data_IF_727992998133
#
_entry.id   IF_727992998133
#
_cell.length_a   1.000
_cell.length_b   1.000
_cell.length_c   1.000
_cell.angle_alpha   90.00
_cell.angle_beta   90.00
_cell.angle_gamma   90.00
#
_symmetry.space_group_name_H-M   'P 1'
#
loop_
_entity.id
_entity.type
_entity.pdbx_description
1 polymer ?
#
# COMPACT_ATOMS: atom_id res chain seq x y z
N UNK A 1 4.28 -4.91 20.85
CA UNK A 1 3.98 -4.06 19.87
C UNK A 1 3.02 -3.38 20.51
N UNK A 2 2.87 -1.63 20.47
CA UNK A 2 2.02 -0.88 20.69
C UNK A 2 0.92 -1.11 20.27
N UNK A 3 -0.60 -0.91 20.90
CA UNK A 3 -1.49 -1.02 19.98
C UNK A 3 -2.05 -0.32 19.08
N UNK A 4 -1.63 1.04 18.90
CA UNK A 4 -1.43 2.11 18.68
C UNK A 4 -1.84 2.14 16.82
N UNK A 5 -1.39 0.93 16.36
CA UNK A 5 -1.29 1.17 15.16
C UNK A 5 -1.84 -0.57 14.36
N UNK A 6 -2.85 -1.04 15.12
CA UNK A 6 -3.95 -1.96 14.17
C UNK A 6 -4.55 -1.45 13.39
N UNK A 7 -4.46 -1.55 11.91
CA UNK A 7 -5.71 -1.88 10.66
C UNK A 7 -6.22 -3.08 10.92
N UNK A 8 -7.62 -3.08 10.94
CA UNK A 8 -8.67 -4.03 10.25
C UNK A 8 -9.01 -4.03 8.79
N UNK A 9 -8.04 -3.37 8.07
CA UNK A 9 -8.64 -2.99 6.62
C UNK A 9 -7.30 -3.19 5.91
N UNK A 10 -7.21 -4.03 4.74
CA UNK A 10 -6.18 -4.38 3.61
C UNK A 10 -6.99 -3.56 2.97
N UNK A 11 -6.28 -2.99 1.77
CA UNK A 11 -6.75 -2.73 0.07
C UNK A 11 -6.29 -4.12 -0.64
N UNK A 12 -6.81 -3.48 -2.18
CA UNK A 12 -6.20 -4.82 -3.12
C UNK A 12 -4.60 -5.41 -3.07
N UNK A 13 -4.77 -6.76 -2.96
CA UNK A 13 -3.35 -7.44 -3.03
C UNK A 13 -2.67 -7.29 -4.76
N UNK A 14 -1.37 -7.11 -4.72
CA UNK A 14 -0.97 -7.39 -5.95
C UNK A 14 -0.01 -8.46 -5.60
N UNK A 15 -0.62 -9.76 -6.73
CA UNK A 15 -0.23 -10.96 -6.18
C UNK A 15 0.94 -11.51 -7.23
N UNK A 16 2.01 -12.01 -7.17
CA UNK A 16 2.87 -13.05 -7.82
C UNK A 16 3.17 -14.26 -7.67
N UNK A 17 4.27 -15.28 -8.33
CA UNK A 17 4.14 -16.34 -8.09
C UNK A 17 4.08 -16.44 -6.33
N UNK A 18 5.37 -16.17 -5.77
CA UNK A 18 5.93 -16.36 -4.19
C UNK A 18 5.45 -15.52 -3.31
N UNK A 19 5.26 -13.94 -3.91
CA UNK A 19 4.94 -13.14 -2.97
C UNK A 19 2.91 -12.94 -3.35
N UNK A 20 2.91 -11.60 -2.24
CA UNK A 20 1.48 -11.14 -2.35
C UNK A 20 2.47 -9.23 -1.67
N UNK A 21 1.94 -8.47 -2.48
CA UNK A 21 2.02 -7.06 -1.75
C UNK A 21 0.81 -6.38 -1.42
N UNK A 22 0.63 -6.35 -0.19
CA UNK A 22 -1.05 -5.75 0.39
C UNK A 22 -0.53 -4.17 1.40
N UNK A 23 -1.25 -3.22 0.49
CA UNK A 23 -1.45 -2.12 1.29
C UNK A 23 -2.58 -2.29 2.17
N UNK A 24 -1.75 -2.25 3.50
CA UNK A 24 -2.57 -2.05 5.05
C UNK A 24 -3.16 -0.86 5.52
N UNK A 25 -4.27 -0.39 5.08
CA UNK A 25 -4.37 1.63 5.17
C UNK A 25 -3.66 1.92 6.30
N UNK A 26 -3.57 1.62 7.55
CA UNK A 26 -2.75 2.08 8.47
C UNK A 26 -1.42 1.35 8.91
N UNK A 27 -1.18 0.59 8.08
CA UNK A 27 -0.30 -0.20 8.81
C UNK A 27 1.02 -0.24 7.41
N UNK A 28 0.83 0.47 6.27
CA UNK A 28 1.36 0.31 5.39
C UNK A 28 1.62 -0.67 4.35
N UNK A 29 2.47 -0.27 3.48
CA UNK A 29 2.59 -2.49 2.96
C UNK A 29 3.41 -3.26 3.32
N UNK A 30 2.28 -4.40 3.09
CA UNK A 30 3.52 -5.67 3.47
C UNK A 30 3.44 -6.41 2.11
N UNK A 31 4.89 -7.19 2.22
CA UNK A 31 5.02 -8.34 1.83
C UNK A 31 5.32 -9.44 2.51
N UNK A 32 4.27 -10.37 1.90
CA UNK A 32 3.77 -11.91 2.26
C UNK A 32 4.48 -12.83 1.10
N UNK A 33 5.41 -13.79 1.82
CA UNK A 33 5.68 -14.86 1.12
C UNK A 33 4.75 -16.08 1.09
N UNK A 34 4.24 -15.87 0.10
CA UNK A 34 3.12 -17.17 -0.09
C UNK A 34 3.37 -18.44 -0.84
N UNK A 35 4.85 -18.75 -0.81
CA UNK A 35 5.84 -19.82 -1.58
C UNK A 35 4.88 -20.93 -0.61
N UNK A 36 4.71 -21.11 0.33
CA UNK A 36 4.20 -21.90 0.93
C UNK A 36 2.08 -21.98 1.55
N UNK A 37 1.37 -21.71 0.36
CA UNK A 37 0.15 -20.94 1.02
C UNK A 37 -0.68 -21.47 1.75
N UNK A 38 -0.57 -22.56 2.69
CA UNK A 38 -0.67 -23.22 3.47
C UNK A 38 -0.15 -22.57 4.97
N UNK A 39 0.95 -21.52 5.03
CA UNK A 39 1.31 -20.93 6.06
C UNK A 39 2.11 -19.78 5.62
N UNK A 40 1.36 -18.90 4.72
CA UNK A 40 2.00 -17.65 4.46
C UNK A 40 2.71 -16.99 5.81
N UNK A 41 3.67 -15.86 5.39
CA UNK A 41 4.66 -15.13 6.48
C UNK A 41 5.17 -13.96 5.61
N UNK A 42 4.95 -13.22 6.72
CA UNK A 42 5.71 -11.61 6.83
C UNK A 42 6.99 -11.63 5.86
N UNK A 43 7.47 -11.28 4.95
CA UNK A 43 8.40 -11.37 4.08
C UNK A 43 9.03 -9.93 4.26
N UNK A 44 8.08 -8.74 4.80
CA UNK A 44 8.86 -7.04 4.83
C UNK A 44 8.02 -6.62 4.74
N UNK A 45 8.53 -5.79 5.17
CA UNK A 45 7.18 -4.31 5.37
C UNK A 45 7.96 -2.68 5.02
N UNK A 46 6.74 -1.87 4.42
CA UNK A 46 6.92 -0.29 4.68
C UNK A 46 5.89 0.18 5.30
N UNK A 47 6.46 1.02 5.93
CA UNK A 47 5.31 2.36 6.34
C UNK A 47 5.78 3.58 6.95
N UNK A 48 5.48 4.55 6.33
CA UNK A 48 5.99 6.14 5.92
C UNK A 48 5.82 6.40 6.98
N UNK A 49 6.65 7.49 7.49
CA UNK A 49 6.56 8.18 8.73
C UNK A 49 5.78 9.23 8.61
N UNK A 50 4.27 10.01 9.22
CA UNK A 50 3.10 10.31 8.44
C UNK A 50 3.47 11.70 8.60
N UNK A 51 3.42 12.14 7.78
CA UNK A 51 3.60 14.48 7.85
C UNK A 51 2.47 14.74 8.86
N UNK A 52 2.54 15.19 10.03
CA UNK A 52 1.96 16.06 10.85
C UNK A 52 0.82 16.85 10.39
N UNK A 53 1.16 17.76 9.49
CA UNK A 53 -0.18 18.42 8.63
C UNK A 53 -0.22 18.48 7.40
N UNK A 54 -1.14 18.12 6.45
CA UNK A 54 -1.39 18.54 4.73
C UNK A 54 -2.35 19.33 4.91
N UNK A 55 -1.66 20.31 4.26
CA UNK A 55 -1.87 21.53 3.48
C UNK A 55 -3.60 20.98 2.26
N UNK A 56 -4.28 21.25 2.12
CA UNK A 56 -5.21 21.15 0.99
C UNK A 56 -5.39 22.48 -0.09
N UNK A 57 -5.16 21.80 -1.14
CA UNK A 57 -4.93 23.18 -1.86
C UNK A 57 -6.59 23.96 -2.84
N UNK A 58 -7.39 22.51 -2.62
CA UNK A 58 -8.71 22.96 -3.21
C UNK A 58 -9.32 23.07 -1.82
N UNK A 59 -9.80 24.70 -1.97
CA UNK A 59 -10.65 24.69 -0.59
C UNK A 59 -12.26 24.22 -0.58
N UNK A 60 -12.70 23.47 -1.70
CA UNK A 60 -13.91 22.81 -1.74
C UNK A 60 -13.32 21.24 -1.06
N UNK A 61 -12.39 20.82 -0.83
CA UNK A 61 -12.25 20.12 -0.47
C UNK A 61 -11.86 19.90 1.23
N UNK A 62 -12.02 21.04 1.73
CA UNK A 62 -12.09 21.35 3.10
C UNK A 62 -13.35 22.10 3.73
N UNK A 63 -14.01 22.73 2.80
CA UNK A 63 -15.16 23.42 2.88
C UNK A 63 -16.82 22.08 3.00
N UNK A 64 -16.61 21.33 3.14
CA UNK A 64 -18.10 20.57 3.56
C UNK A 64 -18.00 20.17 5.03
N UNK A 65 -19.25 19.74 5.67
CA UNK A 65 -19.21 19.37 6.99
C UNK A 65 -18.83 18.40 6.87
N UNK A 66 -17.77 17.87 7.61
CA UNK A 66 -16.95 16.42 7.99
C UNK A 66 -16.95 15.88 6.73
N UNK A 67 -16.13 15.95 5.45
CA UNK A 67 -16.07 15.14 4.39
C UNK A 67 -15.38 14.21 4.62
N UNK A 68 -15.65 12.64 4.42
CA UNK A 68 -14.69 12.04 4.37
C UNK A 68 -13.42 11.92 3.90
N UNK A 69 -12.89 12.85 3.22
CA UNK A 69 -11.99 13.19 2.45
C UNK A 69 -11.05 14.49 3.58
N UNK A 70 -11.65 14.94 4.53
CA UNK A 70 -11.28 15.93 5.63
C UNK A 70 -10.58 14.76 6.63
N UNK A 71 -11.63 14.29 6.54
CA UNK A 71 -11.11 13.20 7.94
C UNK A 71 -10.22 12.17 7.08
N UNK A 72 -9.80 11.52 6.23
CA UNK A 72 -8.61 11.12 6.21
C UNK A 72 -7.39 12.19 5.68
N UNK A 73 -7.51 13.39 5.71
CA UNK A 73 -6.42 14.24 5.14
C UNK A 73 -5.93 14.82 7.14
N UNK A 74 -6.87 15.23 7.12
CA UNK A 74 -6.45 15.69 8.50
C UNK A 74 -7.23 15.14 9.42
N UNK A 75 -6.05 15.13 11.18
CA UNK A 75 -6.55 14.11 12.01
C UNK A 75 -7.96 14.95 12.57
N UNK A 76 -8.51 14.51 13.46
CA UNK A 76 -9.43 14.81 14.43
C UNK A 76 -8.41 15.50 15.58
N UNK A 77 -8.48 16.59 15.50
CA UNK A 77 -7.51 17.40 16.82
C UNK A 77 -8.00 17.26 18.37
N UNK A 78 -9.22 17.28 18.46
CA UNK A 78 -9.09 16.35 19.66
C UNK A 78 -8.67 14.91 20.50
N UNK A 79 -8.35 13.77 18.86
CA UNK A 79 -7.30 12.41 19.58
C UNK A 79 -6.13 12.81 19.17
N UNK A 80 -5.12 12.91 19.72
CA UNK A 80 -3.60 13.15 19.84
C UNK A 80 -3.27 12.11 18.94
N UNK A 81 -3.83 10.63 18.78
CA UNK A 81 -3.28 9.03 18.29
C UNK A 81 -3.63 9.65 16.89
N UNK A 82 -4.46 10.41 16.71
CA UNK A 82 -4.65 10.46 14.86
C UNK A 82 -3.36 11.80 14.37
N UNK A 83 -2.63 12.47 14.89
CA UNK A 83 -1.32 13.44 14.36
C UNK A 83 -0.12 12.86 13.48
N UNK A 84 -0.84 11.26 13.28
CA UNK A 84 0.21 10.39 12.61
C UNK A 84 0.12 9.04 11.78
N UNK A 85 -0.95 10.06 10.93
CA UNK A 85 -2.03 8.70 10.05
C UNK A 85 -1.24 8.24 8.83
N UNK A 86 -1.39 7.36 9.13
CA UNK A 86 -1.24 6.50 7.51
C UNK A 86 -1.93 6.09 6.93
N UNK A 87 -2.36 6.38 5.44
CA UNK A 87 -3.61 5.90 4.98
C UNK A 87 -3.40 5.29 3.80
N UNK A 88 -2.77 4.12 3.41
CA UNK A 88 -2.39 3.26 2.43
C UNK A 88 -3.92 2.93 1.32
N UNK A 89 -4.07 3.41 0.29
CA UNK A 89 -5.43 3.59 0.17
C UNK A 89 -5.63 2.58 -1.32
N UNK A 90 -4.20 2.43 -2.39
CA UNK A 90 -4.59 1.99 -3.49
C UNK A 90 -3.95 0.27 -3.55
N UNK A 91 -3.51 -0.69 -4.65
CA UNK A 91 -3.41 -1.56 -4.17
C UNK A 91 -1.58 -1.36 -5.63
N UNK A 92 -0.25 -1.94 -4.96
CA UNK A 92 0.87 -2.01 -5.16
C UNK A 92 0.68 -1.95 -6.69
N UNK A 93 1.45 -1.22 -7.53
CA UNK A 93 2.10 -1.14 -8.71
C UNK A 93 3.27 -1.43 -8.96
N UNK A 94 3.36 -2.64 -9.91
CA UNK A 94 5.03 -3.23 -9.68
C UNK A 94 5.22 -2.75 -11.57
N UNK A 95 6.45 -1.76 -11.36
CA UNK A 95 6.95 -1.17 -12.91
C UNK A 95 8.90 -1.08 -12.65
N UNK A 96 9.45 -2.02 -13.58
CA UNK A 96 10.41 -1.99 -13.73
C UNK A 96 11.26 -2.61 -12.20
N UNK A 97 10.55 -3.37 -11.71
CA UNK A 97 11.22 -4.06 -10.71
C UNK A 97 11.00 -3.40 -9.40
N UNK A 98 10.45 -2.24 -9.70
CA UNK A 98 10.16 -1.11 -8.89
C UNK A 98 8.35 -0.88 -7.94
N UNK A 99 8.23 -1.20 -6.80
CA UNK A 99 6.84 -1.27 -6.33
C UNK A 99 6.11 0.37 -6.09
N UNK A 100 5.33 0.84 -6.84
CA UNK A 100 4.98 2.47 -6.40
C UNK A 100 3.66 2.09 -5.44
N UNK A 101 3.26 2.79 -4.69
CA UNK A 101 2.54 2.72 -3.27
C UNK A 101 1.91 4.59 -3.11
N UNK A 102 0.52 4.08 -2.87
CA UNK A 102 -0.18 6.02 -2.80
C UNK A 102 -0.59 5.61 -1.25
N UNK A 103 -0.32 6.62 -0.62
CA UNK A 103 -0.57 6.84 0.59
C UNK A 103 -1.36 8.26 0.27
N UNK A 104 -3.17 8.14 1.00
CA UNK A 104 -3.77 9.36 0.49
C UNK A 104 -3.59 10.42 1.49
N UNK A 105 -3.10 10.54 2.31
CA UNK A 105 -2.15 11.44 3.35
C UNK A 105 -0.86 12.48 2.43
N UNK A 106 -0.01 10.90 2.47
CA UNK A 106 1.57 11.26 2.84
C UNK A 106 2.42 11.15 1.57
N UNK A 107 1.36 11.00 0.37
CA UNK A 107 1.89 11.01 -1.07
C UNK A 107 2.34 9.63 -1.86
N UNK A 108 3.14 9.48 -2.64
CA UNK A 108 3.49 8.62 -3.63
C UNK A 108 4.69 7.97 -3.25
N UNK A 109 5.00 6.67 -2.90
CA UNK A 109 6.23 6.28 -2.90
C UNK A 109 6.75 5.30 -3.36
N UNK A 110 8.21 5.37 -3.56
CA UNK A 110 8.79 4.23 -4.95
C UNK A 110 9.94 3.13 -3.89
N UNK A 111 9.43 2.21 -3.88
CA UNK A 111 10.13 1.05 -2.96
C UNK A 111 10.61 -0.05 -3.65
N UNK A 112 12.04 -0.43 -3.38
CA UNK A 112 12.70 -1.47 -4.04
C UNK A 112 12.35 -2.48 -3.37
N UNK A 113 12.18 -3.98 -3.04
CA UNK A 113 11.88 -5.12 -2.11
C UNK A 113 13.09 -5.79 -2.38
N UNK A 114 13.61 -5.82 -1.35
CA UNK A 114 15.08 -6.58 -1.38
C UNK A 114 15.06 -8.09 -0.42
N UNK A 115 13.92 -8.35 -0.10
CA UNK A 115 13.28 -9.84 0.34
C UNK A 115 13.58 -11.08 -0.24
N UNK A 116 13.31 -12.06 0.28
CA UNK A 116 13.35 -13.55 -0.53
C UNK A 116 12.66 -12.71 -1.54
N UNK A 117 12.45 -14.21 -2.51
CA UNK A 117 12.01 -13.86 -4.23
C UNK A 117 12.26 -12.50 -4.75
N UNK A 118 13.28 -11.61 -4.43
CA UNK A 118 13.31 -10.16 -4.79
C UNK A 118 13.41 -10.41 -6.64
N UNK A 119 14.10 -11.30 -6.92
CA UNK A 119 13.97 -11.55 -8.56
C UNK A 119 12.99 -11.43 -9.35
N UNK A 120 11.41 -12.44 -8.46
CA UNK A 120 10.68 -12.12 -9.32
C UNK A 120 9.82 -10.48 -9.67
N UNK A 121 10.02 -9.74 -8.56
CA UNK A 121 9.84 -8.49 -8.82
C UNK A 121 10.74 -7.90 -9.71
N UNK A 122 11.74 -7.79 -9.54
CA UNK A 122 12.88 -7.27 -10.12
C UNK A 122 12.74 -7.76 -12.01
N UNK A 123 11.91 -8.81 -12.64
CA UNK A 123 11.34 -9.56 -13.60
C UNK A 123 10.55 -8.49 -14.52
N UNK A 124 9.53 -7.84 -13.58
CA UNK A 124 8.28 -7.45 -13.75
C UNK A 124 8.31 -6.07 -14.39
N UNK A 125 8.32 -6.26 -15.54
CA UNK A 125 8.19 -4.62 -16.57
C UNK A 125 7.07 -3.92 -16.40
N UNK A 126 5.83 -4.11 -15.92
CA UNK A 126 4.80 -3.65 -15.31
C UNK A 126 3.73 -4.75 -15.53
N UNK A 127 3.17 -4.30 -13.56
CA UNK A 127 2.57 -5.13 -13.33
C UNK A 127 1.00 -3.94 -12.29
N UNK A 128 0.10 -4.07 -12.66
CA UNK A 128 -1.17 -3.69 -11.85
C UNK A 128 -2.19 -4.37 -10.83
N UNK A 129 -1.91 -4.44 -9.96
CA UNK A 129 -2.81 -5.00 -9.19
C UNK A 129 -4.15 -5.16 -9.35
N UNK A 130 -4.84 -5.78 -10.17
CA UNK A 130 -6.44 -5.69 -10.53
C UNK A 130 -7.06 -6.91 -9.49
N UNK A 131 -8.15 -6.64 -9.26
CA UNK A 131 -8.82 -7.79 -8.62
C UNK A 131 -9.38 -8.80 -9.97
N UNK A 132 -9.48 -8.72 -10.92
CA UNK A 132 -9.40 -9.71 -12.17
C UNK A 132 -7.89 -10.17 -12.00
N UNK A 133 -8.12 -11.46 -11.46
CA UNK A 133 -7.31 -12.19 -11.31
C UNK A 133 -6.55 -13.28 -12.65
N UNK A 134 -7.51 -13.04 -13.17
CA UNK A 134 -7.46 -13.74 -14.80
C UNK A 134 -6.42 -13.23 -16.08
N UNK A 135 -6.08 -11.68 -16.19
CA UNK A 135 -5.07 -11.23 -16.60
C UNK A 135 -3.81 -11.37 -15.60
N UNK A 136 -3.61 -11.26 -14.34
CA UNK A 136 -2.25 -11.63 -14.30
C UNK A 136 -1.59 -12.98 -14.78
N UNK A 137 -2.60 -14.16 -14.78
CA UNK A 137 -1.71 -15.04 -15.64
C UNK A 137 -1.31 -15.13 -17.18
N UNK A 138 -1.91 -14.02 -17.51
CA UNK A 138 -1.08 -13.92 -18.79
C UNK A 138 -0.14 -12.88 -18.82
N UNK A 139 0.54 -12.11 -18.03
CA UNK A 139 1.17 -11.32 -18.20
C UNK A 139 2.83 -11.86 -18.09
N UNK A 140 2.56 -13.38 -17.80
CA UNK A 140 4.27 -14.77 -17.87
C UNK A 140 4.42 -14.63 -19.60
N UNK A 141 2.83 -14.77 -20.28
CA UNK A 141 3.07 -15.33 -21.53
C UNK A 141 3.56 -14.22 -22.36
N UNK A 142 3.41 -13.31 -22.28
CA UNK A 142 3.67 -12.00 -22.61
C UNK A 142 4.87 -11.18 -22.53
N UNK A 143 6.13 -12.08 -21.57
CA UNK A 143 7.61 -11.30 -21.59
C UNK A 143 8.39 -12.14 -22.31
N UNK A 144 7.71 -13.37 -23.10
CA UNK A 144 8.59 -14.24 -24.06
C UNK A 144 9.23 -13.33 -24.96
#
# INVERSE_FOLDING_TARGET
MTEQFRSFSTHNPTVLQDLAFIDWHSNGVQAINISNPTNPTQAGFFRPTPIPVVATEDPALSAGPATTVDQLLNPDTTNPDFKTKVVMWSYPIISNGLIYVIDVRNGLFILRYTGPHSDEVQRIKFLEGNSNLGDAVDLDQNQQ
#
